data_IF_596009921506
#
_entry.id   IF_596009921506
#
_cell.length_a   1.000
_cell.length_b   1.000
_cell.length_c   1.000
_cell.angle_alpha   90.00
_cell.angle_beta   90.00
_cell.angle_gamma   90.00
#
_symmetry.space_group_name_H-M   'P 1'
#
loop_
_entity.id
_entity.type
_entity.pdbx_description
1 polymer ?
#
# COMPACT_ATOMS: atom_id res chain seq x y z
N UNK A 1 -0.51 0.01 -15.91
CA UNK A 1 -0.37 0.05 -14.85
C UNK A 1 -0.18 -1.49 -14.54
N UNK A 2 0.64 -1.84 -14.21
CA UNK A 2 0.87 -3.53 -13.91
C UNK A 2 0.40 -3.63 -11.82
N UNK A 3 -0.20 -4.60 -11.37
CA UNK A 3 -0.09 -4.77 -10.06
C UNK A 3 -0.05 -6.24 -9.79
N UNK A 4 1.13 -6.50 -9.07
CA UNK A 4 1.18 -7.58 -9.19
C UNK A 4 1.65 -8.65 -7.52
N UNK A 5 1.61 -9.53 -7.17
CA UNK A 5 1.41 -10.09 -5.24
C UNK A 5 2.85 -11.46 -5.33
N UNK A 6 3.49 -10.35 -4.55
CA UNK A 6 4.83 -11.67 -3.86
C UNK A 6 4.52 -11.54 -2.65
N UNK A 7 4.22 -13.33 -2.24
CA UNK A 7 4.43 -13.82 -0.75
C UNK A 7 5.64 -14.01 -0.58
N UNK A 8 5.96 -13.31 0.84
CA UNK A 8 7.76 -13.42 1.27
C UNK A 8 6.74 -14.05 2.98
N UNK A 9 6.71 -15.23 3.47
CA UNK A 9 7.16 -15.47 4.80
C UNK A 9 5.28 -15.64 4.73
N UNK A 10 4.55 -14.44 6.05
CA UNK A 10 3.27 -14.09 6.49
C UNK A 10 2.76 -13.16 5.89
N UNK A 11 4.02 -12.01 4.91
CA UNK A 11 3.66 -11.21 4.56
C UNK A 11 3.37 -11.28 2.76
N UNK A 12 2.64 -10.36 2.45
CA UNK A 12 1.63 -10.77 0.72
C UNK A 12 2.60 -8.83 0.81
N UNK A 13 3.65 -8.98 -0.31
CA UNK A 13 3.83 -7.30 -1.33
C UNK A 13 3.13 -7.48 -2.24
N UNK A 14 2.24 -5.80 -2.54
CA UNK A 14 1.90 -5.74 -3.74
C UNK A 14 2.55 -4.56 -4.71
N UNK A 15 3.14 -5.45 -5.46
CA UNK A 15 4.32 -4.32 -6.50
C UNK A 15 3.01 -3.70 -7.37
N UNK A 16 3.19 -2.48 -7.70
CA UNK A 16 2.47 -1.65 -8.70
C UNK A 16 3.19 -0.49 -9.20
N UNK A 17 3.28 -0.49 -10.57
CA UNK A 17 4.17 0.07 -11.60
C UNK A 17 2.70 0.96 -12.25
N UNK A 18 3.97 2.16 -12.82
CA UNK A 18 3.19 3.38 -13.26
C UNK A 18 2.29 4.23 -12.92
N UNK A 19 1.37 5.08 -13.35
CA UNK A 19 0.48 6.45 -12.76
C UNK A 19 -0.74 5.72 -12.03
N UNK A 20 -1.11 5.60 -10.59
CA UNK A 20 -2.70 5.44 -9.74
C UNK A 20 -3.27 6.85 -9.89
N UNK A 21 -4.24 6.37 -10.82
CA UNK A 21 -4.98 7.88 -11.77
C UNK A 21 -6.67 7.30 -11.03
N UNK A 22 -7.55 8.52 -11.60
CA UNK A 22 -8.71 8.10 -11.71
C UNK A 22 -9.29 6.87 -12.87
N UNK A 23 -8.30 6.57 -13.41
CA UNK A 23 -8.77 5.38 -14.59
C UNK A 23 -8.55 4.22 -14.22
N UNK A 24 -7.21 3.95 -13.01
CA UNK A 24 -7.38 2.32 -12.40
C UNK A 24 -7.50 2.24 -11.30
N UNK A 25 -7.25 3.86 -10.23
CA UNK A 25 -7.69 3.73 -8.99
C UNK A 25 -8.38 2.51 -8.46
N UNK A 26 -9.47 1.75 -9.03
CA UNK A 26 -10.38 1.01 -8.57
C UNK A 26 -9.83 -0.41 -8.80
N UNK A 27 -9.22 -0.80 -9.80
CA UNK A 27 -7.72 -1.85 -9.89
C UNK A 27 -7.38 -1.96 -8.38
N UNK A 28 -6.75 -0.37 -8.00
CA UNK A 28 -5.45 -0.94 -6.86
C UNK A 28 -6.24 -1.27 -5.70
N UNK A 29 -7.26 -0.35 -5.39
CA UNK A 29 -8.74 -1.15 -4.26
C UNK A 29 -9.24 -2.36 -4.60
N UNK A 30 -9.17 -2.65 -5.23
CA UNK A 30 -9.63 -4.70 -5.55
C UNK A 30 -8.87 -5.30 -5.03
N UNK A 31 -7.48 -4.88 -5.75
CA UNK A 31 -6.52 -5.80 -4.73
C UNK A 31 -6.24 -5.75 -3.28
N UNK A 32 -6.14 -4.35 -2.80
CA UNK A 32 -5.61 -4.47 -1.82
C UNK A 32 -6.74 -5.35 -0.67
N UNK A 33 -7.67 -5.00 -1.28
CA UNK A 33 -9.12 -5.65 -0.78
C UNK A 33 -9.63 -7.04 -0.76
N UNK A 34 -8.89 -7.74 -1.79
CA UNK A 34 -8.67 -8.87 -1.96
C UNK A 34 -7.77 -9.51 -1.30
N UNK A 35 -6.16 -8.62 -0.95
CA UNK A 35 -5.65 -9.13 -0.23
C UNK A 35 -6.24 -9.10 1.29
N UNK A 36 -6.52 -8.04 1.66
CA UNK A 36 -6.60 -7.91 2.97
C UNK A 36 -8.59 -8.86 3.80
N UNK A 37 -9.45 -8.51 3.05
CA UNK A 37 -10.34 -9.19 3.21
C UNK A 37 -11.03 -10.76 2.78
N UNK A 38 -10.73 -10.97 1.73
CA UNK A 38 -10.85 -12.23 1.14
C UNK A 38 -9.70 -12.94 1.70
N UNK A 39 -8.51 -12.64 0.84
CA UNK A 39 -7.38 -13.78 1.65
C UNK A 39 -7.57 -13.78 3.17
N UNK A 40 -7.39 -13.14 4.00
CA UNK A 40 -7.24 -12.88 5.23
C UNK A 40 -6.07 -12.32 5.69
N UNK A 41 -5.24 -11.78 4.55
CA UNK A 41 -3.59 -11.59 4.90
C UNK A 41 -3.21 -10.55 5.55
N UNK A 42 -2.74 -10.72 7.15
CA UNK A 42 -2.76 -10.15 8.29
C UNK A 42 -1.13 -8.46 8.60
N UNK A 43 -0.65 -9.24 7.36
CA UNK A 43 0.91 -8.36 6.92
C UNK A 43 0.52 -8.15 5.51
N UNK A 44 0.37 -6.95 4.94
CA UNK A 44 0.62 -6.26 3.58
C UNK A 44 1.37 -5.06 3.57
N UNK A 45 2.40 -5.32 2.26
CA UNK A 45 3.29 -3.83 2.29
C UNK A 45 2.75 -3.81 0.21
N UNK A 46 2.45 -2.29 0.69
CA UNK A 46 2.32 -1.81 -1.06
C UNK A 46 3.59 -1.22 -1.76
N UNK A 47 4.00 -1.89 -2.46
CA UNK A 47 5.51 -1.20 -3.00
C UNK A 47 4.60 -0.07 -4.25
N UNK A 48 5.20 1.00 -3.89
CA UNK A 48 5.27 1.99 -4.84
C UNK A 48 6.42 2.77 -5.53
N UNK A 49 7.62 2.00 -5.38
CA UNK A 49 8.81 2.41 -5.75
C UNK A 49 8.74 2.50 -7.43
N UNK A 50 7.87 1.80 -8.18
CA UNK A 50 7.52 1.99 -9.60
C UNK A 50 6.53 2.91 -9.91
N UNK A 51 5.86 3.65 -9.18
CA UNK A 51 4.69 4.15 -9.23
C UNK A 51 5.50 5.86 -9.66
N UNK A 52 4.98 6.32 -10.27
CA UNK A 52 5.62 8.23 -10.74
C UNK A 52 4.64 8.77 -10.18
N UNK A 53 2.96 8.67 -9.76
CA UNK A 53 2.66 9.52 -9.94
C UNK A 53 0.95 9.33 -9.19
N UNK A 54 0.40 9.65 -7.82
CA UNK A 54 -0.81 9.60 -7.08
C UNK A 54 -1.30 10.75 -7.36
N UNK A 55 -3.02 10.09 -8.41
CA UNK A 55 -3.37 11.71 -7.63
C UNK A 55 -4.66 11.27 -6.74
N UNK A 56 -5.72 11.84 -6.04
CA UNK A 56 -6.38 11.80 -5.07
C UNK A 56 -7.15 11.03 -4.97
N UNK A 57 -7.72 10.30 -6.06
CA UNK A 57 -8.15 9.16 -6.23
C UNK A 57 -7.54 7.79 -6.06
N UNK A 58 -5.95 7.97 -6.37
CA UNK A 58 -5.30 6.77 -5.58
C UNK A 58 -5.02 7.03 -4.38
N UNK A 59 -5.11 7.99 -3.61
CA UNK A 59 -5.13 8.27 -2.40
C UNK A 59 -6.06 7.82 -1.63
N UNK A 60 -7.43 8.08 -2.09
CA UNK A 60 -8.41 7.21 -1.63
C UNK A 60 -8.46 5.88 -1.73
N UNK A 61 -7.77 5.37 -2.66
CA UNK A 61 -7.80 3.85 -2.71
C UNK A 61 -6.96 3.13 -1.99
N UNK A 62 -5.72 3.68 -1.38
CA UNK A 62 -4.92 3.86 -0.25
C UNK A 62 -5.66 3.31 1.22
N UNK A 63 -6.38 4.53 1.19
CA UNK A 63 -7.14 5.05 2.48
C UNK A 63 -8.07 3.88 2.78
N UNK A 64 -8.84 3.40 1.72
CA UNK A 64 -9.86 1.89 1.68
C UNK A 64 -9.12 0.74 2.45
N UNK A 65 -7.52 0.76 1.74
CA UNK A 65 -6.58 -0.98 2.09
C UNK A 65 -6.57 0.15 3.57
N UNK A 66 -6.33 1.13 4.32
CA UNK A 66 -5.98 1.12 5.74
C UNK A 66 -7.05 1.01 6.81
N UNK A 67 -8.01 1.33 6.18
CA UNK A 67 -9.68 0.90 6.65
C UNK A 67 -9.82 0.19 6.89
N UNK A 68 -9.64 -0.58 5.78
CA UNK A 68 -9.90 -2.32 5.69
C UNK A 68 -9.28 -3.45 6.88
N UNK A 69 -7.87 -2.47 6.92
CA UNK A 69 -6.78 -3.27 7.60
C UNK A 69 -6.78 -3.05 8.93
N UNK A 70 -7.62 -2.23 9.48
CA UNK A 70 -7.79 -1.52 10.80
C UNK A 70 -8.91 -2.37 11.20
N UNK A 71 -10.06 -2.63 10.28
CA UNK A 71 -11.18 -3.09 10.54
C UNK A 71 -10.96 -4.70 10.76
N UNK A 72 -10.03 -5.13 10.46
CA UNK A 72 -9.39 -6.77 10.58
C UNK A 72 -8.49 -7.04 11.87
N UNK A 73 -7.88 -5.72 12.42
CA UNK A 73 -6.62 -6.11 13.04
C UNK A 73 -5.22 -6.52 12.26
N UNK A 74 -5.34 -6.18 10.68
CA UNK A 74 -3.99 -6.13 10.16
C UNK A 74 -3.08 -5.16 10.09
N UNK A 75 -2.05 -5.46 9.41
CA UNK A 75 -1.14 -4.44 9.04
C UNK A 75 -1.25 -3.56 7.87
N UNK A 76 -0.73 -2.70 7.54
CA UNK A 76 -0.76 -1.92 6.06
C UNK A 76 0.07 -1.37 5.84
N UNK A 77 1.40 -1.36 5.20
CA UNK A 77 2.70 -0.43 5.17
C UNK A 77 2.64 -0.22 3.78
N UNK A 78 3.27 1.31 3.56
CA UNK A 78 3.61 1.57 2.26
C UNK A 78 4.97 1.69 2.42
N UNK A 79 6.09 1.40 1.09
CA UNK A 79 7.07 1.70 0.90
C UNK A 79 7.37 2.06 -0.15
N UNK A 80 8.26 3.35 -0.73
CA UNK A 80 9.18 3.18 -2.00
C UNK A 80 8.75 4.66 -2.41
N UNK A 81 7.73 5.61 -1.46
CA UNK A 81 7.02 6.43 -2.50
C UNK A 81 8.25 7.39 -3.07
N UNK A 82 8.23 7.94 -4.30
CA UNK A 82 8.80 9.17 -4.44
C UNK A 82 8.79 10.14 -4.04
N UNK A 83 8.98 11.21 -4.35
CA UNK A 83 8.80 12.67 -3.89
C UNK A 83 7.65 12.91 -4.11
N UNK A 84 6.95 13.13 -5.04
CA UNK A 84 5.67 13.59 -5.87
C UNK A 84 4.54 12.37 -4.86
N UNK A 85 4.63 11.20 -4.82
CA UNK A 85 3.92 10.96 -4.26
C UNK A 85 3.66 10.95 -2.57
N UNK A 86 4.62 11.11 -1.83
CA UNK A 86 5.00 11.71 -0.83
C UNK A 86 3.89 13.00 -0.70
N UNK A 87 4.27 14.14 -1.63
CA UNK A 87 4.14 15.43 -1.52
C UNK A 87 2.35 15.01 -1.16
N UNK A 88 1.96 14.27 -2.42
CA UNK A 88 0.90 14.35 -2.57
C UNK A 88 -0.16 13.90 -0.95
N UNK A 89 0.28 12.88 -0.29
CA UNK A 89 0.07 12.14 0.82
C UNK A 89 -0.10 13.79 2.19
N UNK A 90 1.22 14.53 1.79
CA UNK A 90 1.68 15.09 2.83
C UNK A 90 0.61 16.50 2.64
N UNK A 91 -0.04 17.13 1.35
CA UNK A 91 -0.40 17.89 1.27
C UNK A 91 -2.60 17.74 2.06
N UNK A 92 -2.78 16.22 1.64
CA UNK A 92 -3.64 15.69 1.96
C UNK A 92 -4.06 15.72 3.37
N UNK A 93 -2.68 15.32 4.32
CA UNK A 93 -2.55 15.34 5.47
C UNK A 93 -2.87 14.22 6.17
N UNK A 94 -2.80 12.92 5.27
CA UNK A 94 -2.58 11.59 4.79
C UNK A 94 -1.50 10.81 5.48
N UNK A 95 -0.20 11.70 5.19
CA UNK A 95 0.82 10.98 5.52
C UNK A 95 1.04 10.41 6.52
N UNK A 96 0.88 10.81 7.72
CA UNK A 96 0.20 10.60 9.01
C UNK A 96 0.12 9.32 9.20
N UNK A 97 -1.27 9.01 8.19
CA UNK A 97 -2.11 7.87 8.74
C UNK A 97 -1.19 6.59 8.43
N UNK A 98 -0.69 6.28 7.51
CA UNK A 98 0.49 5.52 6.84
C UNK A 98 1.37 5.49 7.62
N UNK A 99 1.76 3.85 7.95
CA UNK A 99 2.87 3.58 7.89
C UNK A 99 4.05 3.66 6.70
N UNK A 100 4.99 3.98 6.36
CA UNK A 100 5.75 4.56 5.09
C UNK A 100 7.17 4.10 5.73
N UNK A 101 7.95 3.55 4.77
CA UNK A 101 8.64 3.31 4.65
C UNK A 101 9.69 3.91 3.70
N UNK A 102 11.17 3.37 3.83
CA UNK A 102 12.08 3.74 2.57
C UNK A 102 11.96 2.84 1.39
N UNK A 103 12.12 1.44 1.84
CA UNK A 103 12.71 0.47 1.05
C UNK A 103 11.57 -0.21 1.12
N UNK A 104 11.82 -1.99 0.65
CA UNK A 104 11.35 -2.96 0.84
C UNK A 104 12.05 -3.80 2.56
N UNK A 105 13.59 -3.69 2.45
CA UNK A 105 13.93 -4.11 3.87
C UNK A 105 13.52 -3.55 4.92
N UNK A 106 13.21 -2.02 4.91
CA UNK A 106 12.95 -1.65 6.24
C UNK A 106 11.40 -1.82 6.49
N UNK A 107 10.56 -1.97 5.24
CA UNK A 107 9.18 -2.72 5.43
C UNK A 107 9.17 -3.87 6.10
N UNK A 108 9.62 -4.40 5.46
CA UNK A 108 9.41 -6.34 5.88
C UNK A 108 10.39 -6.31 7.27
N UNK A 109 11.23 -5.78 7.73
CA UNK A 109 11.73 -5.54 8.70
C UNK A 109 10.79 -5.13 10.18
N UNK A 110 9.47 -4.32 9.76
CA UNK A 110 8.63 -3.70 10.31
C UNK A 110 7.59 -4.67 10.38
N UNK A 111 7.33 -5.45 9.49
CA UNK A 111 6.08 -6.75 9.23
C UNK A 111 6.98 -7.79 9.53
N UNK A 112 8.07 -8.09 10.42
CA UNK A 112 8.09 -9.42 10.40
C UNK A 112 7.67 -10.02 12.12
N UNK A 113 7.59 -10.93 12.57
CA UNK A 113 7.15 -11.17 13.71
C UNK A 113 7.54 -11.17 14.61
N UNK A 114 7.40 -10.71 15.72
CA UNK A 114 7.84 -10.24 17.07
C UNK A 114 7.90 -11.95 17.82
N UNK A 115 9.74 -12.21 17.94
CA UNK A 115 9.80 -13.46 18.60
C UNK A 115 9.74 -13.35 19.89
#
# INVERSE_FOLDING_TARGET
>A
MKISARRIKTATILDVSGNIDMSNSPEVRKALLQEIRVKGVTRVALNLSAVNYIDSSGVASLVEGLKASRDLGSRFVLFGLNDSAREVLKISRLLKLFEVYDDEIQAMASLAPSV
#
